data_IF_950281638705
#
_entry.id   IF_950281638705
#
_cell.length_a   1.000
_cell.length_b   1.000
_cell.length_c   1.000
_cell.angle_alpha   90.00
_cell.angle_beta   90.00
_cell.angle_gamma   90.00
#
_symmetry.space_group_name_H-M   'P 1'
#
loop_
_entity.id
_entity.type
_entity.pdbx_description
1 polymer ?
#
# COMPACT_ATOMS: atom_id res chain seq x y z
N UNK A 1 35.54 -0.09 -52.32
CA UNK A 1 34.78 0.33 -50.66
C UNK A 1 33.40 -0.19 -50.51
N UNK A 2 33.35 -2.20 -50.73
CA UNK A 2 31.98 -2.79 -50.25
C UNK A 2 31.85 -3.73 -49.41
N UNK A 3 33.16 -4.20 -48.90
CA UNK A 3 33.13 -5.78 -47.86
C UNK A 3 33.38 -5.11 -46.47
N UNK A 4 33.86 -3.56 -45.81
CA UNK A 4 34.14 -3.41 -44.59
C UNK A 4 32.63 -2.88 -43.74
N UNK A 5 32.02 -2.75 -44.36
CA UNK A 5 30.46 -2.18 -43.88
C UNK A 5 29.15 -3.35 -43.51
N UNK A 6 29.41 -4.49 -44.21
CA UNK A 6 29.43 -5.72 -43.87
C UNK A 6 29.82 -6.91 -43.13
N UNK A 7 31.30 -6.58 -42.64
CA UNK A 7 32.28 -7.42 -41.94
C UNK A 7 31.79 -6.45 -39.96
N UNK A 8 31.36 -5.01 -40.07
CA UNK A 8 30.90 -4.76 -38.81
C UNK A 8 29.66 -4.32 -38.41
N UNK A 9 28.50 -5.17 -39.39
CA UNK A 9 27.11 -5.14 -38.83
C UNK A 9 27.11 -7.02 -38.38
N UNK A 10 28.03 -8.18 -38.77
CA UNK A 10 28.08 -9.35 -38.69
C UNK A 10 28.75 -9.17 -37.35
N UNK A 11 29.83 -8.15 -36.75
CA UNK A 11 30.09 -9.17 -35.53
C UNK A 11 29.25 -8.03 -34.25
N UNK A 12 28.45 -7.12 -34.64
CA UNK A 12 27.39 -6.51 -33.81
C UNK A 12 26.52 -7.54 -33.45
N UNK A 13 26.03 -8.11 -34.57
CA UNK A 13 24.94 -9.56 -33.98
C UNK A 13 25.65 -10.27 -33.66
N UNK A 14 26.90 -10.82 -34.09
CA UNK A 14 27.13 -11.74 -32.79
C UNK A 14 27.45 -11.27 -31.35
N UNK A 15 28.09 -10.12 -31.02
CA UNK A 15 27.84 -9.41 -29.90
C UNK A 15 26.36 -9.70 -29.01
N UNK A 16 25.76 -8.72 -29.49
CA UNK A 16 24.73 -9.16 -29.34
C UNK A 16 23.56 -10.82 -28.85
N UNK A 17 24.20 -11.51 -29.65
CA UNK A 17 24.05 -12.84 -29.55
C UNK A 17 24.58 -13.31 -28.26
N UNK A 18 26.17 -13.25 -28.22
CA UNK A 18 26.73 -13.87 -27.19
C UNK A 18 25.72 -12.83 -25.60
N UNK A 19 25.37 -11.72 -25.24
CA UNK A 19 24.69 -11.04 -24.61
C UNK A 19 23.13 -11.96 -24.00
N UNK A 20 22.76 -12.85 -25.50
CA UNK A 20 21.51 -13.47 -25.28
C UNK A 20 21.36 -14.80 -24.92
N UNK A 21 22.78 -15.21 -25.21
CA UNK A 21 22.70 -17.02 -24.39
C UNK A 21 23.85 -16.83 -23.25
N UNK A 22 24.69 -16.36 -22.76
CA UNK A 22 25.58 -16.32 -21.91
C UNK A 22 24.51 -16.38 -20.39
N UNK A 23 23.09 -17.02 -20.72
CA UNK A 23 22.38 -17.43 -19.60
C UNK A 23 21.67 -18.69 -19.83
N UNK A 24 22.44 -19.16 -20.99
CA UNK A 24 22.53 -21.08 -21.35
C UNK A 24 23.80 -21.21 -21.48
N UNK A 25 23.88 -22.65 -19.60
CA UNK A 25 24.62 -23.43 -19.32
C UNK A 25 26.18 -23.13 -19.19
N UNK A 26 26.26 -22.78 -17.50
CA UNK A 26 27.12 -22.79 -16.46
C UNK A 26 26.61 -23.39 -15.86
N UNK A 27 27.17 -24.66 -15.64
CA UNK A 27 26.65 -25.89 -14.71
C UNK A 27 27.16 -25.84 -13.23
N UNK A 28 26.10 -25.60 -12.38
CA UNK A 28 26.25 -26.33 -11.27
C UNK A 28 24.61 -26.82 -11.00
N UNK A 29 24.83 -28.78 -11.00
CA UNK A 29 24.08 -29.59 -10.12
C UNK A 29 23.22 -28.79 -8.61
N UNK A 30 22.08 -28.26 -9.06
CA UNK A 30 21.49 -27.73 -7.80
C UNK A 30 20.14 -28.26 -8.26
N UNK A 31 19.80 -29.23 -7.46
CA UNK A 31 18.02 -29.72 -6.96
C UNK A 31 17.64 -29.26 -7.98
N UNK A 32 16.75 -30.40 -8.45
CA UNK A 32 15.07 -30.03 -8.89
C UNK A 32 13.98 -29.57 -8.19
N UNK A 33 14.70 -28.40 -7.45
CA UNK A 33 13.22 -27.55 -6.80
C UNK A 33 12.46 -27.39 -7.71
N UNK A 34 10.57 -27.79 -7.95
CA UNK A 34 9.97 -27.26 -8.70
C UNK A 34 10.23 -25.86 -9.10
N UNK A 35 10.94 -25.43 -10.15
CA UNK A 35 10.52 -23.78 -10.41
C UNK A 35 9.41 -22.96 -10.28
N UNK A 36 9.41 -23.28 -8.76
CA UNK A 36 7.73 -22.63 -8.65
C UNK A 36 7.61 -20.89 -9.47
N UNK A 37 6.42 -21.16 -10.31
CA UNK A 37 6.12 -20.19 -11.16
C UNK A 37 5.64 -18.54 -10.81
N UNK A 38 6.03 -17.23 -11.32
CA UNK A 38 6.52 -16.26 -10.55
C UNK A 38 4.91 -15.39 -10.48
N UNK A 39 4.72 -15.19 -9.39
CA UNK A 39 3.26 -14.87 -8.98
C UNK A 39 3.11 -13.43 -9.78
N UNK A 40 1.35 -13.06 -10.16
CA UNK A 40 1.65 -11.70 -9.99
C UNK A 40 1.95 -10.88 -9.46
N UNK A 41 2.06 -9.52 -9.99
CA UNK A 41 1.89 -8.53 -8.78
C UNK A 41 0.88 -7.60 -8.40
N UNK A 42 0.40 -7.85 -7.55
CA UNK A 42 -1.13 -7.40 -7.03
C UNK A 42 -1.11 -6.33 -5.73
N UNK A 43 -0.03 -5.68 -4.85
CA UNK A 43 -0.04 -4.98 -4.07
C UNK A 43 1.49 -4.59 -3.89
N UNK A 44 1.39 -3.76 -2.53
CA UNK A 44 2.68 -3.71 -1.55
C UNK A 44 2.37 -3.47 -0.37
N UNK A 45 3.35 -4.11 0.87
CA UNK A 45 3.49 -3.73 2.00
C UNK A 45 4.98 -3.23 2.30
N UNK A 46 4.81 -2.22 3.55
CA UNK A 46 5.98 -0.91 3.37
C UNK A 46 5.82 -1.43 4.90
N UNK A 47 7.15 -1.28 5.80
CA UNK A 47 7.86 -1.40 7.22
C UNK A 47 8.86 -0.79 7.08
N UNK A 48 8.83 -0.23 8.42
CA UNK A 48 10.43 0.02 9.18
C UNK A 48 11.10 -0.76 9.51
N UNK A 49 10.72 -1.68 9.88
CA UNK A 49 11.40 -3.22 10.66
C UNK A 49 11.99 -3.84 9.10
N UNK A 50 13.14 -4.32 9.29
CA UNK A 50 13.53 -5.57 7.96
C UNK A 50 13.06 -6.92 8.77
N UNK A 51 12.48 -7.46 7.68
CA UNK A 51 11.39 -8.66 7.36
C UNK A 51 12.45 -9.32 6.50
N UNK A 52 13.27 -10.57 7.73
CA UNK A 52 14.32 -11.59 6.75
C UNK A 52 13.43 -12.12 5.77
N UNK A 53 13.53 -12.07 4.65
CA UNK A 53 12.85 -12.67 4.08
C UNK A 53 13.72 -13.87 3.17
N UNK A 54 15.43 -13.98 3.55
CA UNK A 54 16.26 -14.77 3.28
C UNK A 54 16.71 -16.33 3.90
N UNK A 55 16.05 -17.16 4.13
CA UNK A 55 16.26 -18.75 4.38
C UNK A 55 15.02 -19.73 3.88
N UNK A 56 15.19 -21.11 3.73
CA UNK A 56 14.25 -21.86 4.09
C UNK A 56 13.58 -22.21 5.78
N UNK A 57 12.92 -21.92 5.72
CA UNK A 57 11.82 -22.37 7.37
C UNK A 57 10.54 -22.29 7.00
N UNK A 58 9.67 -23.21 7.66
CA UNK A 58 8.08 -23.46 7.37
C UNK A 58 7.61 -23.69 8.92
N UNK A 59 6.33 -23.15 9.20
CA UNK A 59 5.61 -23.71 10.20
C UNK A 59 3.99 -23.84 9.82
N UNK A 60 3.83 -25.01 9.01
CA UNK A 60 2.71 -26.32 9.47
C UNK A 60 1.13 -25.84 10.02
N UNK A 61 0.52 -26.88 9.73
CA UNK A 61 -1.29 -26.92 9.95
C UNK A 61 -1.80 -26.66 11.22
N UNK A 62 -1.17 -25.60 11.59
CA UNK A 62 -1.52 -24.79 13.20
C UNK A 62 -1.11 -23.27 13.08
N UNK A 63 -0.37 -22.69 12.14
CA UNK A 63 -0.31 -21.49 12.22
C UNK A 63 0.72 -20.51 12.06
N UNK A 64 1.87 -20.48 11.30
CA UNK A 64 2.66 -19.47 10.97
C UNK A 64 3.46 -19.41 9.95
N UNK A 65 4.12 -18.74 9.12
CA UNK A 65 4.97 -18.10 8.54
C UNK A 65 5.92 -19.22 7.75
N UNK A 66 5.89 -19.66 6.12
CA UNK A 66 6.58 -20.30 5.92
C UNK A 66 7.63 -19.51 4.56
N UNK A 67 8.59 -19.26 4.80
CA UNK A 67 9.60 -19.24 4.04
C UNK A 67 10.17 -20.31 2.97
N UNK A 68 10.03 -19.28 1.58
CA UNK A 68 10.64 -20.20 0.50
C UNK A 68 11.68 -19.27 0.07
N UNK A 69 13.05 -19.44 -0.20
CA UNK A 69 14.14 -18.84 -1.22
C UNK A 69 13.90 -17.53 -1.52
N UNK A 70 13.08 -16.56 -0.46
CA UNK A 70 13.45 -15.21 -1.04
C UNK A 70 12.00 -14.86 -0.84
N UNK A 71 11.14 -15.85 -0.82
CA UNK A 71 9.25 -15.64 -0.69
C UNK A 71 8.65 -16.05 0.42
N UNK A 72 8.19 -14.78 1.00
CA UNK A 72 7.23 -15.05 2.76
C UNK A 72 5.34 -15.23 2.15
N UNK A 73 4.93 -16.58 2.08
CA UNK A 73 3.75 -16.78 1.90
C UNK A 73 3.03 -16.47 2.90
N UNK A 74 1.82 -16.05 2.55
CA UNK A 74 0.69 -15.83 3.52
C UNK A 74 -0.90 -16.39 3.51
N UNK A 75 -0.75 -17.93 4.26
CA UNK A 75 -1.35 -18.87 3.93
C UNK A 75 -3.09 -18.57 4.73
N UNK A 76 -2.89 -18.17 5.20
CA UNK A 76 -4.08 -17.30 6.33
C UNK A 76 -4.15 -15.98 6.41
N UNK A 77 -5.48 -15.40 7.24
CA UNK A 77 -6.08 -14.22 7.62
C UNK A 77 -5.05 -13.66 8.46
N UNK A 78 -4.85 -14.57 9.76
CA UNK A 78 -4.08 -14.57 10.85
C UNK A 78 -2.70 -14.00 10.57
N UNK A 79 -1.97 -14.53 9.38
CA UNK A 79 -1.13 -14.40 8.98
C UNK A 79 -0.49 -12.97 8.89
N UNK A 80 -1.54 -12.69 7.60
CA UNK A 80 -2.00 -10.95 7.70
C UNK A 80 -2.10 -10.18 8.55
N UNK A 81 -2.17 -10.56 9.73
CA UNK A 81 -3.23 -9.93 11.03
C UNK A 81 -1.91 -9.68 11.98
N UNK A 82 -0.88 -10.35 11.47
CA UNK A 82 0.59 -10.61 11.82
C UNK A 82 1.46 -9.52 11.82
N UNK A 83 1.48 -9.20 10.31
CA UNK A 83 1.84 -7.66 9.78
C UNK A 83 1.35 -6.35 10.33
N UNK A 84 0.16 -6.22 10.70
CA UNK A 84 -0.49 -5.17 10.95
C UNK A 84 0.34 -4.42 11.62
N UNK A 85 0.44 -4.93 12.84
CA UNK A 85 1.72 -4.66 13.78
C UNK A 85 3.01 -3.86 13.31
N UNK A 86 3.92 -4.68 12.23
CA UNK A 86 4.72 -4.53 11.66
C UNK A 86 4.80 -3.47 10.91
N UNK A 87 3.86 -2.98 10.17
CA UNK A 87 3.74 -2.38 8.71
C UNK A 87 2.46 -2.10 8.31
N UNK A 88 2.34 -1.42 6.87
CA UNK A 88 1.12 -1.45 6.54
C UNK A 88 1.13 -1.99 5.06
N UNK A 89 0.17 -1.53 4.60
CA UNK A 89 0.05 -2.55 2.78
C UNK A 89 -1.44 -2.32 2.46
N UNK A 90 -1.37 -2.36 1.17
CA UNK A 90 -2.51 -2.27 -0.02
C UNK A 90 -2.17 -3.59 -1.00
N UNK A 91 -3.18 -4.62 -1.23
CA UNK A 91 -3.29 -5.20 -2.36
C UNK A 91 -4.69 -5.49 -2.62
N UNK A 92 -4.47 -6.35 -4.06
CA UNK A 92 -5.57 -6.71 -4.89
C UNK A 92 -5.79 -8.31 -5.10
N UNK A 93 -6.80 -8.59 -4.33
CA UNK A 93 -6.71 -9.87 -4.64
C UNK A 93 -7.71 -10.68 -6.27
N UNK A 94 -7.18 -11.39 -6.84
CA UNK A 94 -8.21 -12.39 -7.69
C UNK A 94 -8.55 -13.70 -7.81
N UNK A 95 -9.87 -13.57 -7.25
CA UNK A 95 -10.49 -14.62 -7.60
C UNK A 95 -9.73 -16.34 -9.09
N UNK A 96 -9.45 -17.72 -8.55
CA UNK A 96 -8.66 -18.10 -9.52
C UNK A 96 -9.43 -18.44 -11.00
N UNK A 97 -10.81 -18.49 -10.56
CA UNK A 97 -11.99 -18.92 -11.45
C UNK A 97 -12.35 -17.46 -12.28
N UNK A 98 -12.14 -16.49 -11.83
CA UNK A 98 -12.11 -15.24 -12.57
C UNK A 98 -11.31 -15.06 -14.17
N UNK A 99 -10.42 -15.45 -14.38
CA UNK A 99 -9.56 -15.93 -15.22
C UNK A 99 -10.19 -16.00 -16.60
N UNK A 100 -11.56 -16.70 -16.62
CA UNK A 100 -11.93 -17.25 -18.19
C UNK A 100 -13.26 -16.47 -17.56
N UNK A 101 -13.65 -15.70 -17.35
CA UNK A 101 -15.62 -15.25 -16.91
C UNK A 101 -16.07 -16.15 -17.10
N UNK A 102 -16.64 -16.93 -16.20
CA UNK A 102 -17.82 -17.95 -16.00
C UNK A 102 -18.96 -16.95 -15.26
N UNK A 103 -19.96 -16.84 -15.49
CA UNK A 103 -21.17 -16.07 -15.38
C UNK A 103 -21.23 -15.31 -13.99
N UNK A 104 -20.23 -16.60 -13.04
CA UNK A 104 -20.69 -15.99 -11.42
C UNK A 104 -18.61 -15.39 -11.23
N UNK A 105 -18.09 -14.71 -12.38
CA UNK A 105 -16.63 -14.65 -11.61
C UNK A 105 -16.60 -13.09 -10.50
N UNK A 106 -15.88 -13.49 -9.31
CA UNK A 106 -15.87 -12.33 -8.10
C UNK A 106 -15.14 -11.29 -8.92
N UNK A 107 -15.53 -10.08 -8.63
CA UNK A 107 -15.12 -8.65 -8.69
C UNK A 107 -13.45 -8.60 -8.20
N UNK A 108 -12.38 -8.01 -8.10
CA UNK A 108 -11.06 -8.34 -7.61
C UNK A 108 -11.07 -7.43 -6.25
N UNK A 109 -10.85 -8.02 -5.13
CA UNK A 109 -10.91 -7.23 -4.11
C UNK A 109 -9.76 -6.63 -3.38
N UNK A 110 -10.06 -5.71 -2.82
CA UNK A 110 -9.29 -4.56 -2.47
C UNK A 110 -8.50 -5.00 -1.23
N UNK A 111 -7.86 -5.18 -0.61
CA UNK A 111 -7.14 -5.29 1.31
C UNK A 111 -6.21 -4.14 1.69
N UNK A 112 -6.74 -3.44 2.70
CA UNK A 112 -5.97 -2.64 3.32
C UNK A 112 -5.73 -3.07 4.48
N UNK A 113 -4.08 -2.95 5.23
CA UNK A 113 -4.15 -3.51 6.30
C UNK A 113 -2.57 -2.60 6.94
N UNK A 114 -3.20 -2.31 7.98
CA UNK A 114 -2.31 -1.38 9.04
C UNK A 114 -2.48 0.14 9.33
N UNK A 115 -1.85 0.74 9.30
CA UNK A 115 -1.68 2.06 9.29
C UNK A 115 -1.45 2.63 7.62
N UNK A 116 -2.21 2.64 6.86
CA UNK A 116 -1.90 2.76 5.88
C UNK A 116 -2.53 4.46 5.03
N UNK A 117 -1.69 5.16 5.10
CA UNK A 117 -2.15 6.78 4.77
C UNK A 117 -3.18 7.14 3.62
N UNK A 118 -4.06 7.74 3.29
CA UNK A 118 -4.18 8.48 2.13
C UNK A 118 -4.45 6.86 1.16
N UNK A 119 -5.26 5.68 1.64
CA UNK A 119 -5.13 4.39 0.47
C UNK A 119 -6.36 4.74 -0.32
N UNK A 120 -5.75 4.53 -1.56
CA UNK A 120 -6.68 4.58 -2.63
C UNK A 120 -6.47 3.12 -3.68
N UNK A 121 -7.84 2.71 -3.57
CA UNK A 121 -7.99 1.64 -4.74
C UNK A 121 -8.79 0.96 -5.86
N UNK A 122 -8.35 0.51 -6.78
CA UNK A 122 -9.16 0.98 -8.41
C UNK A 122 -9.02 -0.22 -8.80
N UNK A 123 -9.80 -1.13 -8.98
CA UNK A 123 -10.06 -2.17 -9.99
C UNK A 123 -10.77 -2.32 -10.91
N UNK A 124 -10.54 -2.60 -12.41
CA UNK A 124 -11.19 -2.73 -12.94
C UNK A 124 -11.30 -3.91 -14.01
N UNK A 125 -12.69 -4.39 -15.01
CA UNK A 125 -12.34 -5.53 -15.61
C UNK A 125 -12.84 -5.11 -17.08
N UNK A 126 -12.28 -4.87 -17.93
CA UNK A 126 -12.99 -5.12 -19.08
C UNK A 126 -12.38 -6.37 -19.85
N UNK A 127 -13.27 -6.53 -21.41
CA UNK A 127 -13.87 -7.47 -22.01
C UNK A 127 -13.40 -7.21 -23.45
N UNK A 128 -12.27 -6.56 -24.22
CA UNK A 128 -11.81 -5.57 -25.11
C UNK A 128 -11.65 -6.16 -26.17
N UNK A 129 -12.09 -6.55 -27.14
CA UNK A 129 -11.34 -7.48 -28.53
C UNK A 129 -10.79 -8.55 -28.47
N UNK A 130 -11.31 -9.68 -27.57
CA UNK A 130 -11.34 -10.67 -26.91
C UNK A 130 -9.75 -10.85 -26.09
N UNK A 131 -9.13 -9.57 -25.28
CA UNK A 131 -8.78 -10.18 -24.53
C UNK A 131 -9.33 -9.48 -23.23
N UNK A 132 -9.53 -10.24 -22.24
CA UNK A 132 -10.07 -9.82 -20.75
C UNK A 132 -9.28 -9.39 -20.08
N UNK A 133 -9.18 -8.00 -19.23
CA UNK A 133 -7.97 -7.17 -18.83
C UNK A 133 -8.18 -6.51 -17.51
N UNK A 134 -7.51 -6.79 -16.49
CA UNK A 134 -7.66 -6.72 -15.23
C UNK A 134 -6.68 -5.57 -14.66
N UNK A 135 -7.25 -3.92 -14.98
CA UNK A 135 -6.33 -3.40 -14.35
C UNK A 135 -6.27 -2.63 -12.72
N UNK A 136 -5.42 -2.69 -12.56
CA UNK A 136 -5.53 -2.66 -10.82
C UNK A 136 -4.24 -1.50 -10.58
N UNK A 137 -4.82 -0.04 -10.06
CA UNK A 137 -4.05 0.87 -9.61
C UNK A 137 -4.15 1.53 -8.13
N UNK A 138 -3.39 1.13 -7.23
CA UNK A 138 -3.63 1.22 -5.83
C UNK A 138 -2.22 2.08 -5.28
N UNK A 139 -2.73 3.05 -4.66
CA UNK A 139 -1.67 3.89 -3.58
C UNK A 139 -1.46 4.23 -2.24
N UNK A 140 -0.86 4.27 -1.65
CA UNK A 140 -1.13 4.54 -0.28
C UNK A 140 0.23 5.62 0.19
N UNK A 141 0.03 5.90 1.24
CA UNK A 141 0.85 7.06 2.54
C UNK A 141 1.33 6.44 3.44
N UNK A 142 2.86 6.35 3.82
CA UNK A 142 3.76 5.99 5.19
C UNK A 142 4.23 7.39 5.44
N UNK A 143 4.74 7.62 6.89
CA UNK A 143 5.10 9.41 7.37
C UNK A 143 6.40 9.13 7.72
N UNK A 144 7.05 9.90 7.62
CA UNK A 144 8.04 10.79 8.21
C UNK A 144 7.97 11.26 9.59
N UNK A 145 8.33 11.52 10.96
CA UNK A 145 8.14 12.86 11.40
C UNK A 145 9.72 12.93 11.98
N UNK A 146 9.80 14.38 12.40
CA UNK A 146 11.27 14.77 13.00
C UNK A 146 12.41 15.01 12.68
N UNK A 147 13.63 14.66 13.52
CA UNK A 147 15.20 14.61 13.10
C UNK A 147 15.63 12.91 12.87
N UNK A 148 14.79 12.00 12.83
CA UNK A 148 14.66 10.76 12.83
C UNK A 148 15.33 10.27 11.62
N UNK A 149 16.24 10.12 11.10
CA UNK A 149 16.33 8.98 9.64
C UNK A 149 15.68 7.86 10.30
N UNK A 150 14.49 7.68 9.21
CA UNK A 150 13.58 6.64 8.97
C UNK A 150 13.97 5.60 7.63
N UNK A 151 14.07 4.44 7.64
CA UNK A 151 14.45 3.73 6.57
C UNK A 151 12.74 2.84 6.21
N UNK A 152 12.32 2.79 5.47
CA UNK A 152 11.06 1.85 4.80
C UNK A 152 11.14 1.33 3.57
N UNK A 153 11.17 -0.02 4.16
CA UNK A 153 11.42 -1.16 3.27
C UNK A 153 10.11 -1.84 2.96
N UNK A 154 10.01 -1.96 1.65
CA UNK A 154 8.79 -2.20 0.18
C UNK A 154 8.75 -3.33 -0.01
N UNK A 155 7.93 -4.27 0.04
CA UNK A 155 7.43 -5.36 -0.29
C UNK A 155 6.74 -5.60 -1.00
N UNK A 156 7.02 -6.17 -2.54
CA UNK A 156 6.16 -6.59 -3.24
C UNK A 156 5.17 -7.37 -3.07
N UNK A 157 3.95 -7.50 -3.18
CA UNK A 157 2.96 -9.14 -2.83
C UNK A 157 2.68 -9.21 -4.63
N UNK A 158 2.70 -10.77 -4.24
CA UNK A 158 2.57 -11.45 -5.24
C UNK A 158 1.41 -12.26 -5.01
N UNK A 159 0.35 -12.95 -6.30
CA UNK A 159 -0.78 -13.81 -6.13
C UNK A 159 -0.01 -15.22 -7.42
N UNK A 160 -0.10 -16.22 -6.69
CA UNK A 160 0.31 -17.24 -7.52
C UNK A 160 -1.20 -17.88 -8.18
N UNK A 161 -0.31 -18.73 -9.46
CA UNK A 161 -1.79 -19.30 -9.90
C UNK A 161 -3.05 -19.97 -9.13
N UNK A 162 -2.19 -20.67 -8.40
CA UNK A 162 -3.25 -21.72 -7.25
C UNK A 162 -4.09 -20.68 -6.37
N UNK A 163 -3.64 -19.32 -6.32
CA UNK A 163 -4.16 -18.06 -5.51
C UNK A 163 -3.73 -17.87 -3.94
N UNK A 164 -2.31 -18.70 -4.07
CA UNK A 164 -1.76 -18.09 -2.77
C UNK A 164 -0.83 -16.93 -2.97
N UNK A 165 -0.93 -16.33 -1.81
CA UNK A 165 -0.23 -15.05 -1.57
C UNK A 165 1.21 -15.01 -1.03
N UNK A 166 2.41 -13.94 -1.65
CA UNK A 166 3.24 -14.20 -0.63
C UNK A 166 4.32 -12.46 -0.99
N UNK A 167 5.03 -12.26 -0.16
CA UNK A 167 5.95 -10.66 -0.79
C UNK A 167 7.41 -11.47 -0.45
N UNK A 168 7.94 -10.51 -1.59
CA UNK A 168 9.41 -10.31 -1.51
C UNK A 168 9.62 -9.17 -0.85
N UNK A 169 11.27 -9.51 -0.74
CA UNK A 169 12.23 -8.66 -0.45
C UNK A 169 12.40 -7.29 -1.84
N UNK A 170 11.77 -6.12 -1.58
CA UNK A 170 11.78 -4.98 -2.78
C UNK A 170 12.93 -4.03 -2.60
N UNK A 171 12.59 -2.50 -2.57
CA UNK A 171 13.39 -1.65 -2.19
C UNK A 171 13.47 -0.83 -0.99
N UNK A 172 13.91 0.09 -0.54
CA UNK A 172 13.67 0.48 0.45
C UNK A 172 14.36 2.17 0.50
N UNK A 173 13.54 3.34 0.73
CA UNK A 173 13.14 4.53 0.63
C UNK A 173 13.65 5.06 2.56
N UNK A 174 15.00 6.10 2.41
CA UNK A 174 15.20 6.50 3.26
C UNK A 174 14.67 8.05 3.41
N UNK A 175 13.97 8.73 4.56
CA UNK A 175 13.72 9.88 4.66
C UNK A 175 13.74 10.07 6.78
N UNK A 176 13.83 11.59 6.33
CA UNK A 176 13.66 11.78 7.71
C UNK A 176 12.63 13.40 7.76
N UNK A 177 11.71 13.42 8.79
CA UNK A 177 10.82 14.35 8.67
C UNK A 177 11.12 16.42 8.16
N UNK A 178 12.24 16.15 8.79
CA UNK A 178 12.91 17.73 8.61
C UNK A 178 13.40 17.88 6.65
N UNK A 179 12.88 16.91 6.18
CA UNK A 179 13.25 16.68 4.97
C UNK A 179 12.11 17.70 4.51
N UNK A 180 10.97 18.17 5.09
CA UNK A 180 9.92 18.78 4.38
C UNK A 180 9.53 17.87 3.02
N UNK A 181 9.88 16.98 2.28
CA UNK A 181 9.73 16.19 1.38
C UNK A 181 8.82 15.22 1.06
N UNK A 182 8.15 14.52 0.42
CA UNK A 182 7.70 13.52 -0.09
C UNK A 182 8.19 12.65 -1.38
N UNK A 183 8.21 11.39 -1.14
CA UNK A 183 8.99 10.51 -2.44
C UNK A 183 8.18 9.35 -2.50
N UNK A 184 7.67 9.26 -3.64
CA UNK A 184 7.06 8.18 -4.09
C UNK A 184 7.31 7.05 -4.81
N UNK A 185 7.44 5.44 -4.91
CA UNK A 185 7.37 4.61 -4.83
C UNK A 185 6.92 4.13 -6.17
N UNK A 186 6.84 3.67 -7.03
CA UNK A 186 5.79 2.83 -7.79
C UNK A 186 6.22 1.81 -8.56
N UNK A 187 5.47 0.61 -8.20
CA UNK A 187 5.76 -0.39 -8.84
C UNK A 187 4.84 -0.87 -9.77
N UNK A 188 5.26 -1.40 -11.07
CA UNK A 188 4.43 -1.52 -12.46
C UNK A 188 4.54 -3.19 -12.70
N UNK A 189 3.88 -4.08 -13.15
CA UNK A 189 3.62 -4.99 -13.68
C UNK A 189 2.50 -4.99 -14.84
N UNK A 190 2.92 -5.45 -16.22
CA UNK A 190 1.77 -5.68 -17.34
C UNK A 190 1.89 -6.88 -17.92
N UNK A 191 1.36 -8.15 -17.52
CA UNK A 191 1.74 -9.32 -18.18
C UNK A 191 0.12 -10.03 -18.81
N UNK A 192 0.50 -10.05 -19.58
CA UNK A 192 -0.55 -11.02 -20.51
C UNK A 192 -0.29 -12.39 -21.02
N UNK A 193 -1.62 -13.24 -20.42
CA UNK A 193 -1.42 -15.00 -20.95
C UNK A 193 -2.12 -15.42 -21.44
N UNK A 194 -2.05 -16.44 -22.70
CA UNK A 194 -3.04 -17.07 -23.63
C UNK A 194 -2.86 -18.37 -23.76
N UNK A 195 -3.72 -18.90 -23.41
CA UNK A 195 -4.57 -20.61 -22.88
C UNK A 195 -5.52 -21.00 -23.93
N UNK A 196 -5.38 -21.94 -24.65
CA UNK A 196 -6.52 -21.93 -25.50
C UNK A 196 -7.33 -20.94 -26.64
N UNK A 197 -6.48 -20.17 -27.34
CA UNK A 197 -7.00 -18.90 -27.48
C UNK A 197 -7.84 -18.11 -26.88
N UNK A 198 -7.73 -18.14 -26.06
CA UNK A 198 -8.33 -16.77 -24.98
C UNK A 198 -7.17 -16.10 -24.49
N UNK A 199 -7.02 -14.57 -24.27
CA UNK A 199 -5.84 -13.90 -23.60
C UNK A 199 -6.59 -12.97 -22.04
N UNK A 200 -5.63 -13.23 -21.33
CA UNK A 200 -6.27 -12.67 -20.29
C UNK A 200 -5.11 -12.01 -20.03
N UNK A 201 -5.01 -10.44 -19.32
CA UNK A 201 -3.88 -9.45 -19.16
C UNK A 201 -4.47 -8.80 -18.23
N UNK A 202 -2.94 -8.74 -17.02
CA UNK A 202 -3.08 -7.78 -15.60
C UNK A 202 -2.11 -6.94 -16.07
N UNK A 203 -2.82 -5.77 -15.57
CA UNK A 203 -1.83 -4.43 -15.51
C UNK A 203 -1.99 -4.07 -13.84
N UNK A 204 -1.11 -3.45 -13.49
CA UNK A 204 -1.24 -3.22 -11.91
C UNK A 204 -0.10 -2.48 -12.02
N UNK A 205 -0.47 -1.10 -11.30
CA UNK A 205 0.43 -0.05 -10.45
C UNK A 205 -0.16 0.06 -9.25
N UNK A 206 1.32 0.28 -8.24
CA UNK A 206 1.40 0.39 -7.13
C UNK A 206 2.13 1.58 -6.58
N UNK A 207 1.47 2.47 -6.01
CA UNK A 207 2.43 3.47 -5.60
C UNK A 207 2.47 3.78 -3.87
N UNK A 208 3.77 3.61 -3.52
CA UNK A 208 3.28 4.39 -2.14
C UNK A 208 4.61 5.20 -1.80
N UNK A 209 4.17 5.92 -1.13
CA UNK A 209 4.61 7.66 -0.94
C UNK A 209 4.74 7.88 0.59
N UNK A 210 6.14 7.96 0.95
CA UNK A 210 6.65 8.54 2.19
C UNK A 210 6.83 9.89 2.34
N UNK A 211 6.10 10.11 2.84
CA UNK A 211 5.51 11.64 3.18
C UNK A 211 5.84 12.54 4.64
N UNK A 212 7.07 13.65 4.79
CA UNK A 212 7.70 14.09 5.80
C UNK A 212 6.33 14.59 6.52
N UNK A 213 5.94 14.44 7.66
CA UNK A 213 5.18 15.66 8.37
C UNK A 213 5.44 15.97 9.51
N UNK A 214 5.51 17.46 10.12
CA UNK A 214 5.72 18.05 11.49
C UNK A 214 5.41 16.69 12.52
N UNK A 215 6.40 16.81 13.40
CA UNK A 215 6.00 16.23 14.86
C UNK A 215 4.58 16.73 15.53
N UNK A 216 3.50 15.61 15.49
CA UNK A 216 1.71 16.18 16.52
C UNK A 216 2.48 16.28 17.60
N UNK A 217 2.51 17.15 18.23
CA UNK A 217 2.36 18.15 19.71
C UNK A 217 0.77 17.97 20.39
N UNK A 218 -0.10 17.83 19.23
CA UNK A 218 -1.26 18.43 20.18
C UNK A 218 -2.19 17.78 19.50
N UNK A 219 -3.65 17.36 19.68
CA UNK A 219 -4.83 17.76 18.39
C UNK A 219 -5.87 18.51 19.48
N UNK A 220 -6.35 18.91 18.97
CA UNK A 220 -7.84 19.70 19.04
C UNK A 220 -9.23 19.33 18.22
N UNK A 221 -10.17 19.35 18.79
CA UNK A 221 -11.88 19.42 18.50
C UNK A 221 -12.41 20.36 18.72
N UNK A 222 -12.95 21.57 18.02
CA UNK A 222 -13.75 21.98 18.57
C UNK A 222 -14.97 22.03 17.63
N UNK A 223 -16.16 21.99 18.66
CA UNK A 223 -17.28 21.91 18.12
C UNK A 223 -18.02 23.03 18.07
N UNK A 224 -18.60 23.28 16.63
CA UNK A 224 -19.25 24.78 16.39
C UNK A 224 -20.66 24.56 16.05
N UNK A 225 -21.60 25.37 16.35
CA UNK A 225 -23.02 25.42 16.01
C UNK A 225 -23.30 25.91 14.78
N UNK A 226 -24.33 26.32 14.25
CA UNK A 226 -25.10 26.51 12.35
C UNK A 226 -24.29 27.90 12.50
N UNK A 227 -23.73 29.05 13.59
CA UNK A 227 -23.45 30.22 13.45
C UNK A 227 -21.97 30.72 13.81
N UNK A 228 -21.51 29.44 13.07
CA UNK A 228 -20.03 29.63 13.84
C UNK A 228 -19.48 29.57 14.72
N UNK A 229 -20.56 29.29 15.93
CA UNK A 229 -19.94 29.92 17.31
C UNK A 229 -19.33 28.82 18.15
N UNK A 230 -18.32 28.94 18.69
CA UNK A 230 -17.89 27.57 19.65
C UNK A 230 -18.72 27.04 20.59
N UNK A 231 -19.04 25.67 20.84
CA UNK A 231 -19.88 25.06 21.56
C UNK A 231 -18.89 24.48 23.24
N UNK A 232 -17.67 24.41 22.38
CA UNK A 232 -17.07 23.05 22.87
C UNK A 232 -15.69 22.96 22.34
N UNK A 233 -14.80 23.03 23.04
CA UNK A 233 -13.41 22.97 22.43
C UNK A 233 -12.18 21.57 23.31
N UNK A 234 -12.24 20.32 22.86
CA UNK A 234 -11.59 19.55 23.37
C UNK A 234 -10.01 19.15 22.96
N UNK A 235 -9.04 18.99 24.06
CA UNK A 235 -7.95 19.08 23.64
C UNK A 235 -7.06 17.27 24.00
N UNK A 236 -6.39 16.55 22.91
CA UNK A 236 -6.04 15.37 22.95
C UNK A 236 -4.47 15.81 23.22
N UNK A 237 -3.92 14.57 23.42
CA UNK A 237 -2.12 14.54 23.27
C UNK A 237 -2.23 13.28 22.18
N UNK A 238 -1.01 13.24 21.02
CA UNK A 238 -1.36 12.52 20.16
C UNK A 238 -0.86 11.41 20.31
N UNK A 239 -0.46 10.86 21.10
CA UNK A 239 -0.59 9.34 21.77
C UNK A 239 -1.43 8.93 22.51
N UNK A 240 -2.51 9.45 22.42
CA UNK A 240 -3.95 9.28 23.65
C UNK A 240 -5.22 9.67 22.94
N UNK A 241 -5.07 9.75 21.31
CA UNK A 241 -6.04 9.86 20.32
C UNK A 241 -7.69 9.12 20.61
N UNK A 242 -8.67 9.82 21.16
CA UNK A 242 -9.53 8.13 21.07
C UNK A 242 -10.24 7.89 19.97
N UNK A 243 -10.95 6.83 19.90
CA UNK A 243 -11.37 5.97 18.57
C UNK A 243 -12.69 6.48 17.85
N UNK A 244 -13.17 7.43 19.07
CA UNK A 244 -14.17 8.60 18.65
C UNK A 244 -14.47 9.72 19.74
N UNK A 245 -15.25 10.55 18.55
CA UNK A 245 -15.64 11.14 19.80
C UNK A 245 -17.75 11.95 19.88
N UNK A 246 -17.84 12.03 20.45
CA UNK A 246 -19.36 12.80 20.21
C UNK A 246 -19.67 13.79 20.44
N UNK A 247 -20.77 14.00 19.10
CA UNK A 247 -20.86 15.66 18.96
C UNK A 247 -21.03 16.03 20.23
N UNK A 248 -21.15 17.74 20.67
CA UNK A 248 -21.67 18.48 21.58
C UNK A 248 -23.53 18.53 21.15
N UNK A 249 -24.25 19.07 22.22
CA UNK A 249 -25.46 19.15 21.71
C UNK A 249 -25.56 20.21 20.86
N UNK A 250 -26.34 20.64 19.82
CA UNK A 250 -26.36 21.91 18.96
C UNK A 250 -24.91 22.13 17.86
N UNK A 251 -24.23 21.00 18.08
CA UNK A 251 -23.28 20.91 17.27
C UNK A 251 -23.77 21.14 15.32
N UNK A 252 -23.43 21.86 14.80
CA UNK A 252 -23.30 21.63 13.32
C UNK A 252 -22.19 21.16 12.49
N UNK A 253 -21.47 21.37 12.86
CA UNK A 253 -20.12 20.64 12.63
C UNK A 253 -18.94 20.49 13.78
N UNK A 254 -17.57 19.69 13.47
CA UNK A 254 -16.92 19.85 14.12
C UNK A 254 -15.59 20.11 13.49
N UNK A 255 -14.44 20.87 13.80
CA UNK A 255 -12.88 20.40 13.43
C UNK A 255 -11.92 20.69 14.27
N UNK A 256 -11.58 19.51 13.73
CA UNK A 256 -9.98 18.83 14.15
C UNK A 256 -9.04 19.20 13.74
N UNK A 257 -8.28 20.18 14.42
CA UNK A 257 -6.80 20.61 14.44
C UNK A 257 -5.69 20.13 14.77
N UNK A 258 -5.06 19.11 14.02
CA UNK A 258 -3.29 18.69 14.44
C UNK A 258 -2.52 19.85 14.65
N UNK A 259 -2.20 19.92 15.48
CA UNK A 259 -0.63 20.59 15.98
C UNK A 259 0.70 20.30 15.89
N UNK A 260 1.51 20.41 15.34
CA UNK A 260 3.16 19.88 15.32
C UNK A 260 3.86 20.79 15.01
N UNK A 261 5.21 20.09 15.73
CA UNK A 261 6.49 21.06 15.03
C UNK A 261 7.28 20.46 14.15
N UNK A 262 7.47 21.64 13.13
CA UNK A 262 8.37 21.04 12.08
C UNK A 262 9.95 21.70 12.29
N UNK A 263 10.75 20.72 11.52
CA UNK A 263 12.22 20.82 12.08
C UNK A 263 13.05 22.21 12.11
N UNK A 264 12.25 23.27 11.79
CA UNK A 264 12.02 24.89 11.90
C UNK A 264 11.91 25.55 13.92
N UNK A 265 10.77 24.63 14.31
CA UNK A 265 10.11 24.96 14.97
C UNK A 265 8.70 25.48 14.99
N UNK A 266 8.38 25.81 13.61
CA UNK A 266 7.25 26.38 13.17
C UNK A 266 6.12 25.24 13.72
N UNK A 267 5.36 25.99 13.98
CA UNK A 267 3.31 25.31 14.05
C UNK A 267 3.35 24.88 12.53
N UNK A 268 3.10 24.36 12.39
CA UNK A 268 2.17 23.67 11.56
C UNK A 268 0.62 22.93 11.65
N UNK A 269 0.04 23.60 11.44
CA UNK A 269 -1.72 23.10 11.79
C UNK A 269 -2.46 23.08 10.51
N UNK A 270 -2.85 21.48 11.01
CA UNK A 270 -3.55 21.03 10.07
C UNK A 270 -5.49 20.68 10.56
N UNK A 271 -5.95 21.41 9.34
CA UNK A 271 -7.73 20.74 10.10
C UNK A 271 -8.18 20.50 9.10
N UNK A 272 -8.94 19.35 9.88
CA UNK A 272 -10.35 18.58 9.31
C UNK A 272 -10.96 19.05 9.51
N UNK A 273 -12.36 19.06 8.74
CA UNK A 273 -14.16 19.36 8.95
C UNK A 273 -14.86 18.31 9.32
N UNK A 274 -15.72 17.83 9.84
CA UNK A 274 -16.96 16.59 9.60
C UNK A 274 -18.26 17.85 10.08
N UNK A 275 -19.10 17.35 9.59
CA UNK A 275 -20.49 17.66 9.23
C UNK A 275 -21.60 16.83 9.59
N UNK A 276 -22.81 16.92 10.64
CA UNK A 276 -23.89 16.46 10.85
C UNK A 276 -24.88 15.97 9.95
N UNK A 277 -25.21 16.81 8.38
CA UNK A 277 -25.79 16.34 7.17
C UNK A 277 -25.12 15.42 6.22
N UNK A 278 -25.52 14.33 6.31
CA UNK A 278 -24.99 13.13 5.58
C UNK A 278 -25.60 13.06 4.03
N UNK A 279 -26.81 13.76 3.49
CA UNK A 279 -26.62 14.15 2.35
C UNK A 279 -26.24 14.42 0.89
N UNK A 280 -24.99 14.03 1.33
CA UNK A 280 -23.26 14.45 0.33
C UNK A 280 -23.43 13.11 -0.26
N UNK A 281 -22.85 12.92 -1.30
CA UNK A 281 -22.48 11.70 -1.24
C UNK A 281 -21.03 11.29 -0.91
N UNK A 282 -20.29 11.73 -0.78
CA UNK A 282 -19.53 11.84 0.50
C UNK A 282 -19.81 11.97 2.06
N UNK A 283 -19.94 11.52 2.75
CA UNK A 283 -20.25 11.65 4.51
C UNK A 283 -18.89 11.66 4.97
N UNK A 284 -18.86 13.14 5.63
CA UNK A 284 -17.65 12.76 6.61
C UNK A 284 -18.12 12.71 8.08
N UNK A 285 -18.02 11.56 8.35
CA UNK A 285 -18.49 11.31 9.49
C UNK A 285 -17.25 10.78 10.47
N UNK A 286 -15.96 11.43 10.14
CA UNK A 286 -14.89 11.11 10.45
C UNK A 286 -13.76 12.47 11.07
N UNK A 287 -12.95 12.12 11.58
CA UNK A 287 -12.04 13.04 11.33
C UNK A 287 -10.53 12.63 11.59
N UNK A 288 -9.90 13.00 10.20
CA UNK A 288 -8.50 12.05 9.92
C UNK A 288 -7.40 13.11 10.75
N UNK A 289 -6.55 12.21 10.62
CA UNK A 289 -5.00 12.80 11.87
C UNK A 289 -4.10 12.11 11.65
N UNK A 290 -3.04 12.55 12.84
CA UNK A 290 -2.21 11.62 13.10
C UNK A 290 -1.95 11.23 14.28
N UNK A 291 -2.00 9.89 14.77
CA UNK A 291 -1.80 9.30 15.80
C UNK A 291 0.48 9.26 16.11
N UNK A 292 1.26 9.82 16.79
CA UNK A 292 2.52 9.74 16.97
C UNK A 292 2.94 8.85 18.30
N UNK A 293 3.30 7.82 18.17
CA UNK A 293 3.48 6.75 19.20
C UNK A 293 5.27 6.34 19.17
N UNK A 294 5.68 6.06 19.95
CA UNK A 294 6.95 5.36 20.10
C UNK A 294 8.10 5.88 19.18
N UNK A 295 7.70 7.32 18.83
CA UNK A 295 7.97 8.24 17.39
C UNK A 295 7.65 7.67 15.95
N UNK A 296 6.84 6.93 16.03
CA UNK A 296 6.08 6.81 14.68
C UNK A 296 5.02 7.60 14.52
N UNK A 297 4.63 7.69 13.19
CA UNK A 297 3.76 8.78 12.66
C UNK A 297 2.79 7.71 11.98
N UNK A 298 1.10 7.60 12.79
CA UNK A 298 0.54 6.93 11.96
C UNK A 298 -0.47 8.00 11.67
N UNK A 299 -1.49 7.25 10.02
CA UNK A 299 -2.78 8.11 10.35
C UNK A 299 -3.70 7.47 10.75
N UNK A 300 -4.71 8.05 11.31
CA UNK A 300 -6.05 7.45 12.17
C UNK A 300 -7.48 8.36 11.64
N UNK A 301 -8.24 7.19 11.59
CA UNK A 301 -9.45 8.59 11.55
C UNK A 301 -10.41 8.43 12.49
N UNK A 302 -10.44 8.91 13.60
CA UNK A 302 -11.29 9.40 15.07
C UNK A 302 -13.07 9.46 13.96
N UNK A 303 -13.69 8.41 14.94
CA UNK A 303 -15.25 8.35 14.08
C UNK A 303 -16.01 9.54 15.13
N UNK A 304 -17.00 10.35 14.36
CA UNK A 304 -17.59 11.31 14.93
C UNK A 304 -19.11 10.57 15.40
N UNK A 305 -19.49 10.64 16.62
CA UNK A 305 -21.10 10.04 16.94
C UNK A 305 -21.95 11.55 16.89
N UNK A 306 -22.50 11.49 15.70
CA UNK A 306 -23.52 12.67 16.10
C UNK A 306 -24.74 11.85 16.98
N UNK A 307 -25.37 12.67 17.45
CA UNK A 307 -26.48 12.10 17.95
C UNK A 307 -28.15 12.38 16.67
N UNK A 308 -28.65 10.98 16.53
CA UNK A 308 -29.82 10.79 15.71
C UNK A 308 -31.24 12.00 15.84
N UNK A 309 -31.30 13.05 15.36
CA UNK A 309 -31.95 13.76 15.20
C UNK A 309 -32.28 16.00 15.83
N UNK A 310 -30.71 15.71 14.88
CA UNK A 310 -30.79 17.43 14.65
C UNK A 310 -31.35 17.45 12.85
N UNK A 311 -32.38 17.77 12.85
CA UNK A 311 -33.31 18.15 11.78
C UNK A 311 -34.34 19.34 11.70
#
# INVERSE_FOLDING_TARGET
MKSKTKTILIFAAILAAVFLIAFLDGGAVQSAADEEEEGTLIGAFVSEEDIDIGGDLAVSAAGKFVWKAGRLYMDTDEDWWALKDRGSGIYCTMEPDARYGEEDAKSPNITIFGELGAPLGKAGIDDDNGVRTTDIDLSGEVYACGDRQVIFNLYPIYQTSDGRIYLTRGNSMGMSGADGASMTHTLTSDKTETIGGKSERVKVRVAITVAARPTPTKFTVAHMDENDDLLKLEEFVPDALPESITAADGAAYLIGTSYGQDGDGETAEYDICSRSNDSAPYAYSNLDTFRYQDGKLCSISIKVNWKEGAA
#
